data_IF_602868481279
#
_entry.id   IF_602868481279
#
_cell.length_a   1.000
_cell.length_b   1.000
_cell.length_c   1.000
_cell.angle_alpha   90.00
_cell.angle_beta   90.00
_cell.angle_gamma   90.00
#
_symmetry.space_group_name_H-M   'P 1'
#
loop_
_entity.id
_entity.type
_entity.pdbx_description
1 polymer ?
#
# COMPACT_ATOMS: atom_id res chain seq x y z
N UNK A 1 -31.85 23.67 22.12
CA UNK A 1 -33.02 24.09 23.00
C UNK A 1 -34.12 24.67 21.89
N UNK A 2 -35.36 23.98 21.64
CA UNK A 2 -36.34 24.80 21.20
C UNK A 2 -36.70 25.50 22.18
N UNK A 3 -37.42 26.74 21.54
CA UNK A 3 -38.08 28.07 22.19
C UNK A 3 -39.25 27.78 23.38
N UNK A 4 -39.68 25.88 23.76
CA UNK A 4 -41.02 25.92 24.22
C UNK A 4 -40.69 24.75 25.66
N UNK A 5 -39.37 25.01 25.98
CA UNK A 5 -39.58 24.36 27.07
C UNK A 5 -39.51 22.96 27.37
N UNK A 6 -40.12 22.18 26.35
CA UNK A 6 -40.25 20.48 26.38
C UNK A 6 -39.22 20.04 25.80
N UNK A 7 -38.56 18.95 26.70
CA UNK A 7 -37.83 18.06 26.78
C UNK A 7 -37.57 17.54 25.35
N UNK A 8 -36.69 18.02 23.81
CA UNK A 8 -36.55 17.19 22.60
C UNK A 8 -35.35 16.40 22.77
N UNK A 9 -35.90 14.96 22.97
CA UNK A 9 -34.84 14.05 22.14
C UNK A 9 -34.81 13.68 20.96
N UNK A 10 -33.79 14.23 20.35
CA UNK A 10 -33.38 13.74 18.67
C UNK A 10 -32.26 13.21 18.61
N UNK A 11 -33.32 11.48 18.59
CA UNK A 11 -31.98 10.11 17.53
C UNK A 11 -32.14 10.56 16.40
N UNK A 12 -30.46 11.01 16.21
CA UNK A 12 -29.69 11.36 14.83
C UNK A 12 -28.98 9.76 14.84
N UNK A 13 -29.58 9.04 14.03
CA UNK A 13 -29.00 7.65 13.45
C UNK A 13 -27.58 7.94 12.72
N UNK A 14 -26.51 8.45 12.95
CA UNK A 14 -25.65 8.88 12.76
C UNK A 14 -25.27 7.52 11.98
N UNK A 15 -24.77 7.45 10.93
CA UNK A 15 -23.62 6.78 10.27
C UNK A 15 -22.29 6.66 11.07
N UNK A 16 -21.97 5.69 11.84
CA UNK A 16 -20.88 5.56 12.76
C UNK A 16 -19.37 5.97 11.77
N UNK A 17 -19.64 7.52 11.80
CA UNK A 17 -18.44 8.14 11.37
C UNK A 17 -17.20 7.72 12.46
N UNK A 18 -16.37 7.29 12.34
CA UNK A 18 -15.13 7.07 13.11
C UNK A 18 -14.76 8.47 13.33
N UNK A 19 -14.14 8.83 14.57
CA UNK A 19 -13.37 10.50 15.17
C UNK A 19 -12.49 10.25 14.75
N UNK A 20 -11.52 11.69 14.09
CA UNK A 20 -10.08 11.67 14.09
C UNK A 20 -9.67 11.13 15.15
N UNK A 21 -9.63 11.11 16.62
CA UNK A 21 -8.95 10.90 17.72
C UNK A 21 -9.29 9.29 17.77
N UNK A 22 -10.19 8.41 17.24
CA UNK A 22 -9.90 7.06 17.55
C UNK A 22 -9.23 6.54 16.16
N UNK A 23 -8.69 7.38 15.14
CA UNK A 23 -8.23 6.82 14.21
C UNK A 23 -6.55 7.07 14.91
N UNK A 24 -6.40 8.02 15.24
CA UNK A 24 -4.60 8.39 16.04
C UNK A 24 -4.58 7.31 17.01
N UNK A 25 -5.30 7.04 17.69
CA UNK A 25 -4.98 6.14 18.65
C UNK A 25 -4.78 4.89 17.71
N UNK A 26 -5.81 4.34 17.46
CA UNK A 26 -5.24 2.97 16.43
C UNK A 26 -3.83 3.21 15.43
N UNK A 27 -3.83 4.17 15.34
CA UNK A 27 -1.96 4.40 14.56
C UNK A 27 -1.34 4.27 15.43
N UNK A 28 -1.23 4.93 16.60
CA UNK A 28 -0.46 5.08 17.58
C UNK A 28 -0.15 3.81 18.23
N UNK A 29 -0.84 2.84 18.26
CA UNK A 29 -1.34 1.32 18.63
C UNK A 29 0.26 0.85 18.22
N UNK A 30 0.52 1.35 16.95
CA UNK A 30 1.99 1.02 16.26
C UNK A 30 2.64 1.62 17.15
N UNK A 31 3.49 2.49 17.55
CA UNK A 31 4.30 2.49 18.42
C UNK A 31 4.61 2.59 19.84
N UNK A 32 3.43 1.67 20.46
CA UNK A 32 3.40 1.05 21.47
C UNK A 32 4.17 -0.60 21.18
N UNK A 33 3.93 -0.98 20.27
CA UNK A 33 4.74 -2.27 19.15
C UNK A 33 5.87 -1.93 19.25
N UNK A 34 6.16 -0.65 18.50
CA UNK A 34 7.71 -0.61 18.74
C UNK A 34 8.77 -0.46 19.58
N UNK A 35 8.24 -0.20 20.80
CA UNK A 35 8.28 0.51 21.66
C UNK A 35 9.06 -0.63 23.01
N UNK A 36 7.63 -1.67 22.36
CA UNK A 36 8.33 -3.14 23.58
C UNK A 36 8.70 -3.79 22.63
N UNK A 37 9.59 -3.89 21.49
CA UNK A 37 9.83 -4.32 20.65
C UNK A 37 11.38 -3.33 20.17
N UNK A 38 12.02 -3.29 21.15
CA UNK A 38 12.82 -1.85 20.60
C UNK A 38 14.54 -2.69 20.14
N UNK A 39 14.47 -3.87 19.98
CA UNK A 39 15.62 -4.62 19.21
C UNK A 39 15.06 -4.95 17.73
N UNK A 40 13.77 -4.48 17.62
CA UNK A 40 13.71 -4.61 16.18
C UNK A 40 12.95 -3.57 15.86
N UNK A 41 12.91 -3.29 14.14
CA UNK A 41 12.90 -2.39 13.62
C UNK A 41 10.49 -2.96 12.93
N UNK A 42 9.78 -2.04 13.37
CA UNK A 42 9.04 -1.98 12.96
C UNK A 42 8.40 -1.40 11.59
N UNK A 43 7.82 -2.36 10.56
CA UNK A 43 7.10 -2.00 9.32
C UNK A 43 5.41 -2.12 9.16
N UNK A 44 5.26 -1.25 8.67
CA UNK A 44 3.62 -1.28 8.18
C UNK A 44 3.68 -0.87 7.33
N UNK A 45 2.70 -1.36 6.67
CA UNK A 45 2.27 -1.48 5.19
C UNK A 45 1.06 -1.11 5.27
N UNK A 46 0.31 -0.30 4.52
CA UNK A 46 -0.74 0.28 3.60
C UNK A 46 -0.58 -0.33 2.58
N UNK A 47 -1.26 -1.25 1.95
CA UNK A 47 -2.25 -1.59 0.76
C UNK A 47 -3.07 -0.88 0.28
N UNK A 48 -3.30 -0.81 -1.01
CA UNK A 48 -4.10 0.13 -1.97
C UNK A 48 -4.86 1.16 -1.27
N UNK A 49 -3.41 1.99 -1.03
CA UNK A 49 -3.09 3.41 0.67
C UNK A 49 -4.15 4.05 -0.46
N UNK A 50 -4.67 4.72 -1.47
CA UNK A 50 -5.16 5.50 -2.40
C UNK A 50 -7.00 5.66 -2.30
N UNK A 51 -7.32 4.27 -1.27
CA UNK A 51 -8.74 3.83 -1.08
C UNK A 51 -8.94 5.04 -0.04
N UNK A 52 -7.90 5.62 0.74
CA UNK A 52 -8.09 6.29 2.34
C UNK A 52 -8.89 7.32 1.76
N UNK A 53 -9.18 8.47 0.50
CA UNK A 53 -9.19 9.32 -0.30
C UNK A 53 -11.32 8.89 -0.06
N UNK A 54 -11.44 7.55 -0.72
CA UNK A 54 -12.99 7.44 -0.53
C UNK A 54 -13.78 7.58 0.69
N UNK A 55 -12.82 7.54 1.38
CA UNK A 55 -13.54 7.50 2.78
C UNK A 55 -14.44 9.13 3.27
N UNK A 56 -13.84 9.68 2.31
CA UNK A 56 -14.32 11.59 2.14
C UNK A 56 -14.34 12.38 3.29
N UNK A 57 -12.89 11.91 4.01
CA UNK A 57 -13.07 12.92 5.26
C UNK A 57 -11.00 13.31 4.79
N UNK A 58 -10.70 14.38 4.47
CA UNK A 58 -9.26 14.85 4.59
C UNK A 58 -8.80 14.72 5.72
N UNK A 59 -9.22 14.88 7.15
CA UNK A 59 -9.47 14.73 8.23
C UNK A 59 -8.13 13.26 8.32
N UNK A 60 -8.54 11.77 7.88
CA UNK A 60 -7.35 10.92 7.59
C UNK A 60 -6.04 11.35 7.26
N UNK A 61 -5.88 11.76 6.12
CA UNK A 61 -4.55 11.76 5.39
C UNK A 61 -4.06 12.83 6.72
N UNK A 62 -4.52 14.12 7.35
CA UNK A 62 -3.92 14.79 8.44
C UNK A 62 -3.80 13.68 9.65
N UNK A 63 -4.06 13.21 10.13
CA UNK A 63 -3.87 12.53 10.98
C UNK A 63 -2.87 11.38 10.57
N UNK A 64 -2.86 10.45 9.66
CA UNK A 64 -1.47 9.94 9.11
C UNK A 64 -0.16 10.80 9.20
N UNK A 65 -0.21 11.61 8.25
CA UNK A 65 0.68 12.63 8.60
C UNK A 65 1.33 13.10 9.73
N UNK A 66 0.45 13.16 10.78
CA UNK A 66 1.04 13.39 12.15
C UNK A 66 1.49 12.53 12.88
N UNK A 67 1.59 11.22 12.68
CA UNK A 67 1.51 9.90 13.16
C UNK A 67 2.98 9.45 12.28
N UNK A 68 2.70 9.60 11.13
CA UNK A 68 3.99 8.86 10.43
C UNK A 68 4.95 9.93 10.83
N UNK A 69 5.15 11.60 10.30
CA UNK A 69 5.93 12.26 10.57
C UNK A 69 6.53 12.40 12.48
N UNK A 70 5.70 11.91 13.46
CA UNK A 70 6.37 12.05 14.88
C UNK A 70 7.20 10.91 15.28
N UNK A 71 7.25 9.92 14.92
CA UNK A 71 7.93 8.24 15.11
C UNK A 71 9.42 8.26 13.74
N UNK A 72 10.34 8.30 14.09
CA UNK A 72 10.81 7.57 13.18
C UNK A 72 11.63 6.35 13.23
N UNK A 73 11.21 5.12 14.06
CA UNK A 73 11.91 3.98 14.60
C UNK A 73 10.80 2.93 13.72
N UNK A 74 10.17 3.44 13.01
CA UNK A 74 9.13 3.19 12.18
C UNK A 74 8.92 3.22 10.63
N UNK A 75 9.19 2.33 10.12
CA UNK A 75 9.24 2.39 8.69
C UNK A 75 7.62 1.92 8.43
N UNK A 76 7.15 2.86 7.12
CA UNK A 76 5.97 3.07 6.42
C UNK A 76 6.02 2.80 4.88
N UNK A 77 5.27 2.00 4.62
CA UNK A 77 5.14 1.73 3.40
C UNK A 77 3.83 1.83 2.70
N UNK A 78 3.72 2.81 1.62
CA UNK A 78 2.70 3.26 1.13
C UNK A 78 2.05 2.38 -0.40
N UNK A 79 1.69 1.49 -0.24
CA UNK A 79 1.05 0.79 -1.84
C UNK A 79 -0.04 1.05 -2.31
N UNK A 80 -0.50 0.63 -3.68
CA UNK A 80 -1.48 0.52 -4.20
C UNK A 80 -1.07 0.52 -5.65
N UNK A 81 -2.08 -0.20 -6.65
CA UNK A 81 -2.11 -0.41 -8.34
C UNK A 81 -2.30 1.05 -8.56
N UNK A 82 -3.22 2.28 -8.15
CA UNK A 82 -3.58 3.15 -8.77
C UNK A 82 -2.44 4.25 -8.07
N UNK A 83 -1.22 4.52 -9.27
CA UNK A 83 0.34 4.95 -9.04
C UNK A 83 -0.06 6.90 -9.16
N UNK A 84 -0.40 6.83 -10.03
CA UNK A 84 -0.66 8.39 -10.00
C UNK A 84 -1.55 8.82 -8.87
N UNK A 85 -2.11 8.09 -8.40
CA UNK A 85 -3.31 8.88 -7.26
C UNK A 85 -2.12 8.80 -6.13
N UNK A 86 -1.54 7.74 -5.73
CA UNK A 86 0.14 7.51 -4.71
C UNK A 86 1.02 8.81 -4.89
N UNK A 87 0.87 8.95 -5.79
CA UNK A 87 1.84 9.93 -6.55
C UNK A 87 1.20 11.57 -6.31
N UNK A 88 0.05 11.42 -6.52
CA UNK A 88 -1.03 13.35 -6.35
C UNK A 88 -0.55 12.85 -4.52
N UNK A 89 -0.77 11.95 -3.78
CA UNK A 89 -0.90 12.32 -2.16
C UNK A 89 0.27 12.76 -1.69
N UNK A 90 1.60 11.86 -2.06
CA UNK A 90 2.91 12.19 -1.77
C UNK A 90 3.69 13.54 -2.12
N UNK A 91 3.49 13.91 -3.56
CA UNK A 91 4.06 14.76 -4.24
C UNK A 91 3.23 16.15 -4.69
N UNK A 92 2.14 16.42 -4.73
CA UNK A 92 0.99 17.27 -4.60
C UNK A 92 0.93 18.42 -3.77
N UNK A 93 1.62 19.71 -3.64
CA UNK A 93 2.00 20.51 -2.37
C UNK A 93 0.81 21.01 -1.88
N UNK A 94 -0.46 20.70 -2.34
CA UNK A 94 -1.77 20.99 -1.68
C UNK A 94 -2.22 19.87 -0.83
N UNK A 95 -1.63 18.48 -0.87
CA UNK A 95 -1.99 16.98 -0.34
C UNK A 95 -1.61 17.78 1.20
N UNK A 96 -2.16 16.63 2.57
CA UNK A 96 -1.44 16.85 3.95
C UNK A 96 -0.20 15.68 3.65
N UNK A 97 -0.58 15.11 2.54
CA UNK A 97 0.56 14.22 2.97
C UNK A 97 1.83 14.36 2.10
N UNK A 98 2.17 15.16 1.41
CA UNK A 98 3.05 16.26 0.38
C UNK A 98 4.36 15.96 1.51
N UNK A 99 5.37 15.10 0.54
CA UNK A 99 6.61 14.90 1.67
C UNK A 99 6.76 14.02 2.49
N UNK A 100 5.54 14.03 3.27
CA UNK A 100 5.48 12.37 4.25
C UNK A 100 6.29 11.39 4.08
N UNK A 101 7.01 10.96 2.55
CA UNK A 101 7.00 9.93 2.35
C UNK A 101 7.66 9.87 0.81
N UNK A 102 9.00 9.05 0.74
CA UNK A 102 9.88 9.16 -0.59
C UNK A 102 8.99 8.24 -1.47
N UNK A 103 9.39 8.42 -2.65
CA UNK A 103 8.62 7.54 -3.80
C UNK A 103 9.91 6.92 -3.83
N UNK A 104 8.83 5.35 -4.49
CA UNK A 104 9.94 4.31 -4.51
C UNK A 104 9.51 3.41 -5.53
N UNK A 105 9.80 3.77 -7.41
CA UNK A 105 8.98 2.70 -8.08
C UNK A 105 9.51 1.49 -8.30
N UNK A 106 8.46 0.64 -8.54
CA UNK A 106 8.73 -0.82 -8.66
C UNK A 106 9.09 -0.73 -10.27
N UNK A 107 9.63 -1.46 -10.77
CA UNK A 107 10.35 -1.75 -12.52
C UNK A 107 10.21 -3.26 -12.61
N UNK A 108 10.06 -3.61 -13.59
CA UNK A 108 9.40 -4.92 -14.19
C UNK A 108 10.51 -5.52 -13.93
N UNK A 109 10.77 -6.95 -13.45
CA UNK A 109 11.32 -7.74 -13.80
C UNK A 109 12.68 -8.01 -14.62
N UNK A 110 14.02 -8.06 -14.67
CA UNK A 110 14.54 -7.82 -15.59
C UNK A 110 15.20 -9.87 -15.88
N UNK A 111 15.46 -9.84 -16.89
CA UNK A 111 15.59 -10.99 -17.64
C UNK A 111 16.83 -12.02 -16.91
N UNK A 112 17.83 -11.18 -15.89
CA UNK A 112 18.93 -11.52 -15.50
C UNK A 112 18.03 -12.60 -13.84
N UNK A 113 17.18 -11.82 -13.50
CA UNK A 113 15.85 -12.42 -12.89
C UNK A 113 15.32 -13.84 -13.24
N UNK A 114 14.65 -13.14 -14.26
CA UNK A 114 13.77 -14.28 -14.82
C UNK A 114 14.39 -15.63 -15.56
N UNK A 115 15.22 -15.40 -16.18
CA UNK A 115 15.46 -16.62 -17.11
C UNK A 115 16.55 -17.70 -15.79
N UNK A 116 17.12 -17.46 -14.81
CA UNK A 116 17.37 -18.55 -13.92
C UNK A 116 16.06 -18.83 -13.04
N UNK A 117 15.16 -18.03 -12.59
CA UNK A 117 13.70 -18.82 -11.83
C UNK A 117 12.98 -19.35 -13.04
N UNK A 118 12.84 -19.03 -14.03
CA UNK A 118 11.96 -19.89 -14.91
C UNK A 118 12.66 -21.01 -15.48
N UNK A 119 13.82 -21.48 -15.88
CA UNK A 119 14.77 -22.74 -16.05
C UNK A 119 14.49 -23.76 -14.87
N UNK A 120 15.01 -23.17 -13.73
CA UNK A 120 14.81 -24.02 -12.28
C UNK A 120 13.35 -24.33 -12.45
N UNK A 121 11.87 -23.56 -12.85
CA UNK A 121 10.83 -24.20 -12.83
C UNK A 121 10.87 -25.26 -13.96
N UNK A 122 11.06 -25.55 -14.80
CA UNK A 122 11.20 -26.49 -16.36
C UNK A 122 11.86 -27.36 -15.45
N UNK A 123 13.02 -26.93 -15.20
CA UNK A 123 13.81 -28.30 -14.59
C UNK A 123 13.47 -29.26 -13.42
N UNK A 124 13.33 -28.78 -12.98
CA UNK A 124 12.22 -29.41 -11.49
C UNK A 124 10.91 -29.68 -11.47
N UNK A 125 10.33 -29.90 -13.07
CA UNK A 125 9.24 -30.84 -13.93
C UNK A 125 9.56 -31.56 -14.95
N UNK A 126 10.95 -32.03 -14.96
CA UNK A 126 11.65 -32.83 -15.81
C UNK A 126 11.66 -32.46 -17.10
N UNK A 127 11.61 -30.92 -17.92
CA UNK A 127 11.79 -30.46 -19.04
C UNK A 127 13.15 -29.61 -18.90
N UNK A 128 13.59 -29.65 -20.22
CA UNK A 128 14.62 -28.50 -20.46
C UNK A 128 14.29 -27.83 -21.04
N UNK A 129 14.46 -26.43 -21.64
CA UNK A 129 14.38 -25.29 -22.24
C UNK A 129 15.49 -24.58 -22.72
N UNK A 130 15.52 -24.36 -24.17
CA UNK A 130 16.65 -23.30 -24.31
C UNK A 130 16.63 -21.23 -23.90
N UNK A 131 18.02 -21.35 -23.75
CA UNK A 131 17.67 -19.71 -22.85
C UNK A 131 16.97 -18.95 -24.07
N UNK A 132 17.38 -19.48 -25.64
CA UNK A 132 16.75 -17.89 -26.70
C UNK A 132 15.23 -18.42 -26.73
N UNK A 133 14.22 -19.05 -26.07
CA UNK A 133 13.01 -19.41 -26.13
C UNK A 133 12.86 -18.35 -24.45
N UNK A 134 13.32 -19.02 -23.56
CA UNK A 134 13.37 -17.85 -22.32
C UNK A 134 13.28 -16.58 -22.75
N UNK A 135 14.26 -16.15 -23.37
CA UNK A 135 14.63 -14.70 -23.15
C UNK A 135 13.81 -14.30 -24.35
N UNK A 136 13.12 -14.65 -25.45
CA UNK A 136 12.33 -14.49 -25.84
C UNK A 136 10.69 -14.16 -25.64
N UNK A 137 10.38 -15.37 -23.87
CA UNK A 137 9.01 -14.93 -23.20
C UNK A 137 8.94 -13.91 -22.66
N UNK A 138 10.28 -14.18 -21.96
CA UNK A 138 10.56 -12.61 -21.11
C UNK A 138 10.25 -10.95 -21.80
N UNK A 139 10.89 -11.46 -23.23
CA UNK A 139 10.72 -9.94 -23.97
C UNK A 139 9.58 -9.22 -24.90
N UNK A 140 8.82 -11.26 -25.01
CA UNK A 140 7.36 -10.52 -25.24
C UNK A 140 6.12 -10.03 -24.23
N UNK A 141 6.64 -10.31 -22.96
CA UNK A 141 5.73 -10.04 -21.67
C UNK A 141 6.47 -8.67 -21.09
N UNK A 142 7.68 -8.09 -21.66
CA UNK A 142 8.28 -7.50 -21.18
C UNK A 142 9.02 -7.08 -19.49
N UNK A 143 9.00 -8.29 -19.15
CA UNK A 143 9.16 -9.03 -18.01
C UNK A 143 8.66 -8.43 -16.74
N UNK A 144 7.05 -8.04 -17.46
CA UNK A 144 6.27 -7.61 -16.54
C UNK A 144 5.39 -8.95 -15.64
N UNK A 145 5.53 -8.78 -14.43
CA UNK A 145 5.19 -10.08 -13.29
C UNK A 145 3.70 -11.08 -13.82
N UNK A 146 2.95 -9.80 -14.13
CA UNK A 146 1.43 -10.79 -14.51
C UNK A 146 1.71 -11.45 -15.96
N UNK A 147 2.31 -10.69 -16.70
CA UNK A 147 2.00 -11.73 -17.96
C UNK A 147 2.83 -12.45 -18.21
N UNK A 148 3.86 -12.34 -17.60
CA UNK A 148 4.92 -13.69 -17.24
C UNK A 148 4.88 -14.50 -16.83
N UNK A 149 4.37 -14.35 -15.54
CA UNK A 149 3.66 -15.84 -15.17
C UNK A 149 2.07 -16.50 -15.92
N UNK A 150 1.37 -15.60 -16.67
CA UNK A 150 0.28 -16.27 -17.00
C UNK A 150 0.69 -16.80 -18.28
N UNK A 151 1.66 -15.80 -19.27
CA UNK A 151 2.01 -16.60 -20.16
C UNK A 151 3.25 -18.16 -19.70
N UNK A 152 3.34 -18.44 -19.10
CA UNK A 152 4.33 -19.66 -18.39
C UNK A 152 3.26 -20.64 -17.62
N UNK A 153 2.21 -20.24 -16.91
CA UNK A 153 1.48 -20.98 -16.34
C UNK A 153 -0.29 -21.47 -16.91
N UNK A 154 -0.31 -20.68 -18.22
CA UNK A 154 -2.24 -20.92 -18.32
C UNK A 154 -1.30 -22.53 -19.22
N UNK A 155 -2.70 -23.05 -18.84
CA UNK A 155 -2.64 -24.82 -19.65
C UNK A 155 -3.50 -24.58 -20.85
N UNK A 156 -2.72 -24.84 -21.61
CA UNK A 156 -3.19 -25.34 -23.34
C UNK A 156 -4.40 -25.77 -23.23
#
# INVERSE_FOLDING_TARGET
>A
MSDDGRPSVTLSRGRRGYSPDQLENVLKASWRIADANSDRRLVVIFDEFQQVRKLGDEGIERVLRSVVQEKNDIAWFFCGSRTHLIREMFLDSSSPLYRSAGHYPLESIGEGCWIPFIREKFVSNGRDVRDSVLRKLVGMTSGHPFYTADALFRPA
#
